data_IF_822964354858
#
_entry.id   IF_822964354858
#
_cell.length_a   1.000
_cell.length_b   1.000
_cell.length_c   1.000
_cell.angle_alpha   90.00
_cell.angle_beta   90.00
_cell.angle_gamma   90.00
#
_symmetry.space_group_name_H-M   'P 1'
#
loop_
_entity.id
_entity.type
_entity.pdbx_description
1 polymer ?
#
# COMPACT_ATOMS: atom_id res chain seq x y z
N UNK A 1 49.37 6.03 12.62
CA UNK A 1 48.30 5.24 12.60
C UNK A 1 46.72 5.22 12.80
N UNK A 2 46.54 5.15 11.31
CA UNK A 2 45.24 5.82 11.48
C UNK A 2 44.52 4.61 10.40
N UNK A 3 44.80 3.35 10.23
CA UNK A 3 44.30 2.31 8.81
C UNK A 3 43.99 1.46 10.04
N UNK A 4 44.31 1.28 11.27
CA UNK A 4 44.30 -0.23 12.46
C UNK A 4 42.79 0.16 12.97
N UNK A 5 42.80 1.28 13.76
CA UNK A 5 41.10 1.73 14.04
C UNK A 5 40.19 1.45 13.08
N UNK A 6 39.99 2.13 11.65
CA UNK A 6 39.43 1.81 11.01
C UNK A 6 38.92 0.40 10.90
N UNK A 7 39.59 -0.98 11.04
CA UNK A 7 39.40 -2.46 10.27
C UNK A 7 38.48 -2.59 11.91
N UNK A 8 38.99 -2.09 13.00
CA UNK A 8 38.23 -2.75 13.72
C UNK A 8 36.70 -2.28 14.01
N UNK A 9 36.33 -0.80 13.60
CA UNK A 9 34.59 -0.39 14.00
C UNK A 9 34.06 -0.90 12.75
N UNK A 10 34.83 -1.78 11.44
CA UNK A 10 33.83 -1.75 10.49
C UNK A 10 32.59 -2.23 10.67
N UNK A 11 32.84 -3.84 11.46
CA UNK A 11 31.45 -4.68 11.95
C UNK A 11 29.84 -3.61 12.30
N UNK A 12 30.63 -2.45 12.81
CA UNK A 12 29.71 -1.93 13.36
C UNK A 12 29.12 -0.89 12.70
N UNK A 13 29.84 -0.26 11.79
CA UNK A 13 29.14 0.52 10.72
C UNK A 13 28.86 -0.26 9.65
N UNK A 14 27.60 -0.79 9.55
CA UNK A 14 27.00 -1.50 8.91
C UNK A 14 26.24 -0.55 6.92
N UNK A 15 26.63 0.67 7.00
CA UNK A 15 26.77 1.32 5.31
C UNK A 15 28.05 1.08 4.78
N UNK A 16 28.69 1.40 5.83
CA UNK A 16 30.43 1.16 5.16
C UNK A 16 31.00 -0.73 4.68
N UNK A 17 30.48 -1.27 5.70
CA UNK A 17 30.50 -2.57 5.53
C UNK A 17 29.78 -3.22 4.16
N UNK A 18 28.43 -3.04 3.93
CA UNK A 18 27.26 -3.01 2.43
C UNK A 18 28.38 -2.51 1.42
N UNK A 19 28.76 -1.49 1.55
CA UNK A 19 29.27 -0.76 0.51
C UNK A 19 30.57 -1.28 -0.11
N UNK A 20 31.48 -1.91 0.82
CA UNK A 20 32.70 -2.70 0.66
C UNK A 20 32.16 -4.01 0.29
N UNK A 21 31.64 -5.15 0.57
CA UNK A 21 30.50 -5.92 0.41
C UNK A 21 30.02 -6.17 -1.21
N UNK A 22 29.26 -4.66 -1.45
CA UNK A 22 29.51 -4.53 -2.96
C UNK A 22 30.38 -4.52 -3.83
N UNK A 23 31.34 -4.08 -3.17
CA UNK A 23 32.45 -3.81 -4.65
C UNK A 23 33.51 -5.19 -4.54
N UNK A 24 33.26 -6.09 -3.50
CA UNK A 24 34.38 -7.21 -3.38
C UNK A 24 34.06 -8.24 -2.08
N UNK A 25 32.47 -9.15 -2.89
CA UNK A 25 31.70 -9.74 -1.57
C UNK A 25 32.73 -11.26 -1.27
N UNK A 26 33.61 -11.58 -1.87
CA UNK A 26 34.58 -12.63 -1.60
C UNK A 26 35.40 -12.35 -0.31
N UNK A 27 36.26 -10.87 -0.31
CA UNK A 27 36.92 -10.51 0.59
C UNK A 27 35.99 -10.23 2.00
N UNK A 28 35.21 -10.01 2.32
CA UNK A 28 34.22 -9.51 2.95
C UNK A 28 33.04 -10.52 3.47
N UNK A 29 33.34 -11.73 3.20
CA UNK A 29 32.59 -12.95 3.47
C UNK A 29 32.57 -13.42 5.14
N UNK A 30 33.67 -12.83 5.76
CA UNK A 30 33.66 -13.33 7.28
C UNK A 30 32.74 -12.19 7.76
N UNK A 31 32.95 -11.22 7.55
CA UNK A 31 32.38 -10.54 8.03
C UNK A 31 31.05 -9.99 8.00
N UNK A 32 30.20 -10.37 6.84
CA UNK A 32 28.91 -10.67 6.56
C UNK A 32 28.47 -11.55 7.72
N UNK A 33 29.23 -13.13 7.80
CA UNK A 33 28.46 -14.06 8.71
C UNK A 33 28.47 -13.75 10.15
N UNK A 34 29.33 -12.88 10.68
CA UNK A 34 29.59 -12.64 12.07
C UNK A 34 28.30 -11.58 11.99
N UNK A 35 27.62 -10.52 11.08
CA UNK A 35 26.26 -9.79 10.80
C UNK A 35 25.18 -11.01 11.09
N UNK A 36 25.03 -11.82 10.07
CA UNK A 36 23.96 -12.84 9.69
C UNK A 36 23.85 -13.66 11.07
N UNK A 37 25.19 -14.30 11.82
CA UNK A 37 25.02 -14.57 12.83
C UNK A 37 24.20 -13.76 14.20
N UNK A 38 24.85 -12.46 14.25
CA UNK A 38 24.45 -11.46 15.00
C UNK A 38 22.82 -11.59 14.44
N UNK A 39 21.75 -11.32 13.36
CA UNK A 39 20.62 -11.26 12.86
C UNK A 39 20.33 -12.21 13.77
N UNK A 40 20.85 -14.04 13.54
CA UNK A 40 19.76 -15.17 14.25
C UNK A 40 20.12 -14.68 15.62
N UNK A 41 20.63 -14.50 16.41
CA UNK A 41 20.96 -13.83 17.83
C UNK A 41 19.63 -12.99 18.07
N UNK A 42 19.36 -12.18 17.45
CA UNK A 42 18.45 -11.06 17.46
C UNK A 42 17.12 -11.48 17.57
N UNK A 43 17.13 -12.35 16.20
CA UNK A 43 15.38 -13.00 15.58
C UNK A 43 15.06 -13.55 16.69
N UNK A 44 16.16 -14.55 17.49
CA UNK A 44 15.45 -15.26 18.49
C UNK A 44 15.02 -14.69 19.95
N UNK A 45 15.97 -13.76 20.21
CA UNK A 45 15.36 -12.76 21.06
C UNK A 45 14.46 -11.98 20.81
N UNK A 46 14.20 -11.56 19.76
CA UNK A 46 12.50 -10.96 19.12
C UNK A 46 11.24 -11.69 19.18
N UNK A 47 11.61 -12.89 18.85
CA UNK A 47 10.40 -13.68 19.34
C UNK A 47 9.64 -14.08 20.72
N UNK A 48 10.65 -13.86 21.64
CA UNK A 48 10.45 -13.94 23.06
C UNK A 48 9.62 -12.76 23.36
N UNK A 49 10.10 -11.45 22.67
CA UNK A 49 9.40 -10.04 23.19
C UNK A 49 9.12 -9.29 21.61
N UNK A 50 8.27 -9.42 20.86
CA UNK A 50 8.14 -9.30 19.47
C UNK A 50 7.28 -7.39 19.43
N UNK A 51 7.03 -6.73 20.77
CA UNK A 51 6.66 -5.62 21.20
C UNK A 51 7.96 -4.83 20.83
N UNK A 52 8.80 -4.86 21.11
CA UNK A 52 10.33 -3.73 21.50
C UNK A 52 10.63 -3.18 20.51
N UNK A 53 11.04 -2.16 20.45
CA UNK A 53 11.31 -0.98 19.36
C UNK A 53 12.81 -1.79 19.00
N UNK A 54 12.78 -2.66 18.12
CA UNK A 54 14.69 -3.34 18.26
C UNK A 54 14.90 -2.48 16.90
N UNK A 55 15.69 -1.52 17.02
CA UNK A 55 16.07 -0.85 16.01
C UNK A 55 17.73 -0.90 15.40
N UNK A 56 17.84 -2.10 16.14
CA UNK A 56 19.33 -3.11 15.78
C UNK A 56 19.21 -3.65 14.96
N UNK A 57 17.97 -4.98 15.21
CA UNK A 57 17.13 -5.82 14.55
C UNK A 57 16.98 -5.21 12.96
N UNK A 58 16.34 -4.04 13.08
CA UNK A 58 15.68 -3.92 11.46
C UNK A 58 16.90 -2.69 11.00
N UNK A 59 17.90 -2.50 11.62
CA UNK A 59 19.44 -2.31 10.80
C UNK A 59 19.92 -3.30 9.63
N UNK A 60 20.35 -4.63 10.67
CA UNK A 60 20.32 -5.64 10.45
C UNK A 60 19.57 -6.26 9.64
N UNK A 61 18.29 -6.46 9.63
CA UNK A 61 17.37 -6.57 8.40
C UNK A 61 17.63 -5.84 7.18
N UNK A 62 17.71 -4.53 7.35
CA UNK A 62 17.85 -3.43 5.86
C UNK A 62 19.33 -3.81 5.30
N UNK A 63 20.38 -4.17 6.24
CA UNK A 63 21.66 -4.45 5.80
C UNK A 63 21.75 -5.95 4.78
N UNK A 64 21.22 -6.98 5.55
CA UNK A 64 21.10 -7.91 4.89
C UNK A 64 20.41 -7.82 3.31
N UNK A 65 19.12 -7.44 3.34
CA UNK A 65 18.58 -7.33 1.85
C UNK A 65 19.81 -6.50 1.05
N UNK A 66 20.04 -5.91 1.31
CA UNK A 66 20.84 -4.91 0.95
C UNK A 66 21.94 -5.87 -0.60
N UNK A 67 22.87 -6.64 0.64
CA UNK A 67 23.48 -7.96 0.17
C UNK A 67 23.26 -9.16 -0.02
N UNK A 68 22.01 -9.11 0.07
CA UNK A 68 21.49 -10.87 0.00
C UNK A 68 21.94 -11.37 -1.30
N UNK A 69 22.01 -10.52 -2.28
CA UNK A 69 22.35 -11.29 -3.75
C UNK A 69 23.35 -11.40 -3.74
N UNK A 70 24.88 -11.00 -3.21
CA UNK A 70 26.24 -10.95 -2.87
C UNK A 70 26.01 -12.71 -2.60
N UNK A 71 25.35 -13.04 -1.77
CA UNK A 71 25.18 -14.13 -0.70
C UNK A 71 24.06 -14.88 -0.64
N UNK A 72 23.74 -15.52 -1.92
CA UNK A 72 22.19 -16.14 -2.29
C UNK A 72 22.14 -17.28 -1.27
N UNK A 73 23.35 -18.30 -1.53
CA UNK A 73 23.24 -19.80 -0.43
C UNK A 73 23.00 -19.66 1.03
N UNK A 74 23.52 -18.43 1.42
CA UNK A 74 23.82 -17.97 2.95
C UNK A 74 22.13 -16.99 3.31
N UNK A 75 21.71 -16.53 2.10
CA UNK A 75 20.76 -15.68 2.54
C UNK A 75 19.11 -16.32 2.33
N UNK A 76 19.70 -17.82 2.15
CA UNK A 76 18.57 -18.74 1.39
C UNK A 76 17.17 -18.60 1.99
N UNK A 77 17.39 -19.17 3.68
CA UNK A 77 16.05 -18.94 4.44
C UNK A 77 15.77 -17.46 4.90
N UNK A 78 16.36 -16.51 4.62
CA UNK A 78 16.29 -15.07 5.13
C UNK A 78 14.98 -14.65 4.52
N UNK A 79 14.54 -14.43 3.43
CA UNK A 79 12.75 -14.15 2.84
C UNK A 79 12.12 -14.52 3.21
N UNK A 80 11.75 -15.92 3.67
CA UNK A 80 11.18 -16.85 4.02
C UNK A 80 11.00 -16.49 6.18
N UNK A 81 11.87 -16.34 6.41
CA UNK A 81 12.07 -15.89 8.25
C UNK A 81 11.20 -14.73 8.03
N UNK A 82 11.37 -13.42 7.62
CA UNK A 82 10.92 -12.39 7.26
C UNK A 82 9.56 -12.28 7.44
N UNK A 83 9.22 -13.30 5.71
CA UNK A 83 7.39 -13.32 5.58
C UNK A 83 6.73 -13.75 7.11
N UNK A 84 6.99 -14.97 7.23
CA UNK A 84 6.93 -15.73 8.60
C UNK A 84 6.30 -15.23 9.44
N UNK A 85 7.87 -13.69 9.72
CA UNK A 85 7.34 -13.17 10.98
C UNK A 85 6.33 -11.94 10.89
N UNK A 86 6.39 -11.32 10.18
CA UNK A 86 5.38 -10.47 9.47
C UNK A 86 3.71 -10.95 9.71
N UNK A 87 3.94 -12.16 8.94
CA UNK A 87 2.21 -12.71 8.79
C UNK A 87 1.94 -13.04 10.50
N UNK A 88 2.71 -13.37 11.27
CA UNK A 88 2.38 -14.21 13.01
C UNK A 88 2.27 -13.10 13.14
N UNK A 89 3.32 -11.66 13.48
CA UNK A 89 3.45 -10.77 14.08
C UNK A 89 3.19 -9.36 14.36
N UNK A 90 1.94 -9.08 12.56
CA UNK A 90 1.98 -7.94 12.36
C UNK A 90 0.95 -6.77 13.20
N UNK A 91 0.33 -7.08 13.67
CA UNK A 91 -0.78 -6.61 14.57
C UNK A 91 0.40 -5.87 15.62
N UNK A 92 1.10 -6.55 16.39
CA UNK A 92 2.18 -6.37 17.74
C UNK A 92 3.11 -5.59 17.01
N UNK A 93 3.93 -6.17 15.82
CA UNK A 93 5.07 -5.45 15.79
C UNK A 93 5.49 -3.97 15.98
N UNK A 94 6.41 -3.35 16.20
CA UNK A 94 6.31 -1.82 16.03
C UNK A 94 6.06 -0.88 14.71
N UNK A 95 5.56 0.00 14.34
CA UNK A 95 5.42 0.32 13.28
C UNK A 95 6.64 0.75 11.95
N UNK A 96 7.65 0.98 12.78
CA UNK A 96 9.01 1.24 12.27
C UNK A 96 9.39 0.12 12.02
N UNK A 97 9.74 -0.88 13.08
CA UNK A 97 9.70 -2.39 12.27
C UNK A 97 9.16 -2.94 11.38
N UNK A 98 7.90 -2.90 11.49
CA UNK A 98 7.25 -2.78 10.47
C UNK A 98 7.16 -2.76 9.04
N UNK A 99 7.18 -1.31 8.97
CA UNK A 99 7.77 -0.79 8.01
C UNK A 99 8.89 -1.25 7.23
N UNK A 100 10.24 -1.15 8.06
CA UNK A 100 11.56 -1.72 7.70
C UNK A 100 11.49 -3.13 6.89
N UNK A 101 10.42 -4.11 7.68
CA UNK A 101 10.32 -5.69 7.46
C UNK A 101 9.65 -5.51 5.67
N UNK A 102 8.49 -4.42 5.71
CA UNK A 102 7.74 -4.31 4.21
C UNK A 102 9.01 -3.92 3.41
N UNK A 103 9.76 -3.06 3.30
CA UNK A 103 10.50 -2.19 2.21
C UNK A 103 11.54 -3.22 2.01
N UNK A 104 12.05 -4.60 2.85
CA UNK A 104 13.21 -5.03 3.16
C UNK A 104 12.57 -6.13 1.76
N UNK A 105 10.78 -6.92 2.06
CA UNK A 105 10.58 -7.41 0.93
C UNK A 105 10.33 -6.97 -0.37
N UNK A 106 9.79 -5.55 -0.01
CA UNK A 106 9.86 -5.17 -1.97
C UNK A 106 11.09 -5.09 -2.46
N UNK A 107 12.11 -4.35 -1.76
CA UNK A 107 13.34 -4.79 -2.19
C UNK A 107 14.05 -6.19 -2.65
N UNK A 108 13.51 -7.32 -1.86
CA UNK A 108 13.95 -8.44 -2.34
C UNK A 108 13.32 -9.13 -3.41
N UNK A 109 12.14 -8.74 -3.96
CA UNK A 109 11.07 -8.77 -4.71
C UNK A 109 11.91 -8.23 -6.07
N UNK A 110 11.52 -6.83 -5.70
CA UNK A 110 12.73 -6.51 -6.95
C UNK A 110 14.24 -6.70 -7.61
N UNK A 111 14.22 -7.36 -6.61
CA UNK A 111 15.60 -8.30 -7.11
C UNK A 111 15.33 -10.07 -7.42
N UNK A 112 13.97 -9.86 -7.94
CA UNK A 112 13.25 -11.36 -8.23
C UNK A 112 13.95 -12.20 -6.80
N UNK A 113 13.98 -12.21 -6.00
CA UNK A 113 14.55 -13.42 -5.34
C UNK A 113 13.16 -14.01 -4.53
N UNK A 114 11.89 -13.03 -4.38
CA UNK A 114 10.57 -13.49 -3.98
C UNK A 114 9.61 -13.54 -4.77
N UNK A 115 8.79 -14.44 -5.16
CA UNK A 115 7.70 -14.54 -6.28
C UNK A 115 6.35 -13.38 -5.66
N UNK A 116 6.29 -12.38 -6.63
CA UNK A 116 5.46 -11.79 -6.37
C UNK A 116 4.11 -12.35 -5.97
N UNK A 117 3.61 -13.43 -6.43
CA UNK A 117 2.23 -13.81 -5.81
C UNK A 117 2.50 -14.54 -4.76
N UNK A 118 3.34 -14.36 -3.61
CA UNK A 118 2.96 -15.19 -2.34
C UNK A 118 3.18 -13.38 -1.66
N UNK A 119 4.17 -12.74 -1.90
CA UNK A 119 4.44 -11.05 -1.63
C UNK A 119 3.21 -10.34 -1.53
N UNK A 120 2.31 -10.57 -2.57
CA UNK A 120 1.01 -9.87 -2.82
C UNK A 120 -0.09 -10.22 -2.03
N UNK A 121 0.13 -11.93 -1.58
CA UNK A 121 -1.48 -12.00 -0.50
C UNK A 121 -0.09 -12.02 0.65
N UNK A 122 -0.02 -11.78 1.04
CA UNK A 122 1.18 -11.12 2.26
C UNK A 122 0.56 -9.76 2.40
N UNK A 123 0.66 -8.86 1.52
CA UNK A 123 0.77 -7.17 1.32
C UNK A 123 -1.11 -6.78 1.58
N UNK A 124 -1.89 -7.37 0.92
CA UNK A 124 -3.81 -7.45 1.02
C UNK A 124 -3.86 -8.33 2.60
N UNK A 125 -2.77 -9.04 3.26
CA UNK A 125 -3.23 -9.48 4.77
C UNK A 125 -2.74 -8.29 5.50
N UNK A 126 -1.80 -7.82 5.03
CA UNK A 126 -1.38 -6.74 5.86
C UNK A 126 -2.37 -5.50 5.88
N UNK A 127 -3.28 -5.51 5.08
CA UNK A 127 -4.19 -4.01 4.84
C UNK A 127 -5.30 -4.05 6.17
N UNK A 128 -4.86 -5.21 7.32
CA UNK A 128 -5.35 -5.26 8.58
C UNK A 128 -5.21 -4.23 9.40
N UNK A 129 -3.47 -4.21 9.22
CA UNK A 129 -2.93 -3.15 10.36
C UNK A 129 -3.96 -2.15 10.42
N UNK A 130 -3.46 -1.69 11.47
CA UNK A 130 -3.82 -0.19 11.96
C UNK A 130 -2.93 1.05 11.65
N UNK A 131 -2.30 0.86 10.62
CA UNK A 131 -1.00 1.98 10.28
C UNK A 131 -1.60 2.46 8.83
N UNK A 132 -2.11 3.96 8.80
CA UNK A 132 -2.38 4.87 7.33
C UNK A 132 -1.47 4.64 6.58
N UNK A 133 -0.41 5.22 6.94
CA UNK A 133 0.80 5.52 6.32
C UNK A 133 1.72 4.17 5.93
N UNK A 134 0.72 2.85 6.57
CA UNK A 134 2.10 1.36 5.72
C UNK A 134 0.80 0.87 4.94
N UNK A 135 -0.73 1.54 5.03
CA UNK A 135 -1.37 0.74 3.86
C UNK A 135 -1.26 1.76 2.60
N UNK A 136 -1.33 3.13 2.97
CA UNK A 136 -0.64 4.11 1.19
C UNK A 136 0.54 3.29 0.64
N UNK A 137 1.50 3.24 1.89
CA UNK A 137 2.90 2.43 0.93
C UNK A 137 2.46 1.00 0.17
N UNK A 138 1.88 -0.03 1.16
CA UNK A 138 1.26 -1.10 0.61
C UNK A 138 0.26 -0.67 -0.92
N UNK A 139 -0.59 -0.15 -0.95
CA UNK A 139 -1.72 0.43 -2.25
C UNK A 139 -0.41 0.55 -3.34
N UNK A 140 0.28 2.30 -3.05
CA UNK A 140 1.14 2.28 -3.75
C UNK A 140 2.04 1.07 -5.02
N UNK A 141 2.18 0.66 -3.62
CA UNK A 141 3.67 -0.59 -4.03
C UNK A 141 2.86 -2.12 -5.24
N UNK A 142 1.68 -2.11 -4.37
CA UNK A 142 0.66 -3.41 -4.77
C UNK A 142 0.12 -3.04 -6.31
N UNK A 143 -0.15 -1.84 -6.54
CA UNK A 143 -0.80 -1.20 -7.66
C UNK A 143 0.27 -1.23 -8.63
N UNK A 144 1.57 -0.55 -8.74
CA UNK A 144 2.72 -0.19 -9.29
C UNK A 144 3.71 -2.04 -9.74
N UNK A 145 3.47 -2.74 -8.74
CA UNK A 145 4.02 -4.56 -9.31
C UNK A 145 2.86 -4.93 -9.57
N UNK A 146 1.73 -4.81 -9.94
CA UNK A 146 0.96 -5.99 -10.68
C UNK A 146 1.14 -4.91 -11.97
N UNK A 147 1.08 -3.49 -12.32
CA UNK A 147 1.39 -2.62 -13.41
C UNK A 147 2.65 -3.01 -14.28
N UNK A 148 3.76 -3.33 -13.46
CA UNK A 148 5.05 -3.69 -13.91
C UNK A 148 4.53 -5.08 -14.58
N UNK A 149 4.31 -6.21 -13.60
CA UNK A 149 4.01 -7.51 -14.22
C UNK A 149 3.26 -7.25 -15.37
N UNK A 150 2.15 -6.54 -15.29
CA UNK A 150 1.24 -6.78 -16.68
C UNK A 150 1.87 -5.90 -17.73
N UNK A 151 2.76 -5.30 -17.92
CA UNK A 151 3.56 -4.01 -18.66
C UNK A 151 3.97 -4.70 -20.30
N UNK A 152 4.59 -5.95 -19.76
CA UNK A 152 4.60 -6.47 -21.35
C UNK A 152 3.32 -7.28 -22.24
N UNK A 153 2.73 -8.08 -21.21
CA UNK A 153 1.54 -9.14 -21.49
C UNK A 153 0.89 -9.53 -20.40
N UNK A 154 -0.35 -10.04 -20.49
CA UNK A 154 -1.12 -9.79 -18.97
C UNK A 154 -0.77 -11.03 -18.57
N UNK A 155 -0.43 -10.99 -17.15
CA UNK A 155 -0.09 -12.58 -16.32
C UNK A 155 -1.23 -13.11 -15.79
N UNK A 156 -1.77 -13.45 -16.07
CA UNK A 156 -3.51 -14.02 -16.27
C UNK A 156 -3.30 -14.89 -15.22
N UNK A 157 -2.35 -15.94 -15.35
CA UNK A 157 -1.71 -16.73 -13.57
C UNK A 157 -1.93 -16.34 -12.55
N UNK A 158 -1.08 -14.80 -12.73
CA UNK A 158 -0.89 -14.44 -11.54
C UNK A 158 -2.24 -13.24 -10.80
N UNK A 159 -2.65 -12.54 -12.23
CA UNK A 159 -4.08 -11.75 -11.99
C UNK A 159 -5.37 -12.72 -11.53
N UNK A 160 -5.42 -14.42 -11.91
CA UNK A 160 -6.48 -14.90 -11.33
C UNK A 160 -6.52 -15.50 -10.38
N UNK A 161 -5.09 -15.40 -9.65
CA UNK A 161 -4.77 -15.55 -8.30
C UNK A 161 -4.92 -14.79 -7.46
N UNK A 162 -4.69 -13.40 -7.72
CA UNK A 162 -4.99 -12.22 -6.82
C UNK A 162 -6.71 -12.04 -6.84
N UNK A 163 -7.42 -11.67 -7.72
CA UNK A 163 -8.51 -11.72 -7.78
C UNK A 163 -9.33 -12.58 -7.16
N UNK A 164 -8.84 -14.17 -7.19
CA UNK A 164 -9.59 -15.13 -5.82
C UNK A 164 -9.23 -15.12 -4.59
N UNK A 165 -8.09 -14.37 -4.39
CA UNK A 165 -7.92 -13.61 -3.14
C UNK A 165 -8.71 -12.86 -2.72
N UNK A 166 -8.96 -11.81 -3.07
CA UNK A 166 -9.67 -10.45 -3.20
C UNK A 166 -11.00 -10.98 -2.72
N UNK A 167 -11.54 -11.80 -4.09
CA UNK A 167 -12.73 -12.39 -3.52
C UNK A 167 -12.82 -12.91 -1.93
N UNK A 168 -12.22 -13.63 -1.64
CA UNK A 168 -12.24 -14.35 -0.44
C UNK A 168 -12.16 -12.94 0.90
N UNK A 169 -10.89 -11.94 0.63
CA UNK A 169 -10.89 -10.84 1.89
C UNK A 169 -12.24 -10.24 1.40
N UNK A 170 -12.91 -10.19 0.47
CA UNK A 170 -14.24 -9.44 0.49
C UNK A 170 -15.91 -10.25 1.32
N UNK A 171 -15.46 -11.02 0.40
CA UNK A 171 -16.54 -12.65 0.92
C UNK A 171 -16.23 -13.00 2.53
N UNK A 172 -14.94 -12.70 2.61
CA UNK A 172 -14.71 -13.00 4.29
C UNK A 172 -15.52 -12.59 5.34
N UNK A 173 -15.96 -11.38 5.33
CA UNK A 173 -17.23 -10.83 6.39
C UNK A 173 -18.49 -10.66 6.30
N UNK A 174 -19.06 -11.70 4.61
CA UNK A 174 -19.84 -12.63 4.64
C UNK A 174 -20.84 -13.90 5.39
N UNK A 175 -19.58 -14.40 5.44
CA UNK A 175 -19.57 -16.06 5.85
C UNK A 175 -19.51 -15.85 7.41
N UNK A 176 -19.00 -14.43 8.19
CA UNK A 176 -19.00 -14.87 9.51
C UNK A 176 -20.84 -14.65 10.27
N UNK A 177 -21.58 -14.01 9.48
CA UNK A 177 -23.32 -14.19 9.95
C UNK A 177 -24.08 -15.67 9.42
N UNK A 178 -23.74 -16.36 8.82
CA UNK A 178 -24.72 -17.60 8.10
C UNK A 178 -24.89 -18.73 9.80
N UNK A 179 -23.78 -18.82 10.81
CA UNK A 179 -23.56 -19.01 12.23
C UNK A 179 -23.93 -18.30 12.88
N UNK A 180 -24.76 -17.01 12.75
CA UNK A 180 -25.13 -16.18 14.01
C UNK A 180 -25.98 -15.51 13.46
N UNK A 181 -27.64 -16.58 14.38
CA UNK A 181 -28.93 -16.27 14.50
C UNK A 181 -29.10 -14.58 14.67
N UNK A 182 -30.26 -14.09 14.43
CA UNK A 182 -30.69 -13.31 14.40
C UNK A 182 -30.82 -12.42 15.92
N UNK A 183 -29.85 -11.61 16.04
CA UNK A 183 -30.93 -10.90 17.34
C UNK A 183 -30.38 -9.25 16.95
N UNK A 184 -31.52 -8.39 16.67
CA UNK A 184 -31.72 -7.24 17.05
C UNK A 184 -30.84 -6.16 15.78
N UNK A 185 -31.84 -5.83 15.31
CA UNK A 185 -31.77 -4.27 14.60
C UNK A 185 -30.72 -3.33 15.26
N UNK A 186 -29.49 -3.37 15.29
CA UNK A 186 -28.70 -2.40 15.80
C UNK A 186 -27.58 -1.52 14.60
N UNK A 187 -27.77 0.04 14.96
CA UNK A 187 -27.29 0.67 13.39
C UNK A 187 -25.47 0.71 14.15
N UNK A 188 -24.74 -0.44 13.52
CA UNK A 188 -23.47 -0.69 14.04
C UNK A 188 -22.46 0.88 13.54
N UNK A 189 -22.65 1.88 14.02
CA UNK A 189 -21.50 2.94 14.14
C UNK A 189 -20.30 3.45 15.05
N UNK A 190 -19.61 2.95 14.65
CA UNK A 190 -18.03 3.75 14.65
C UNK A 190 -16.88 3.91 14.95
N UNK A 191 -16.79 2.03 14.66
CA UNK A 191 -15.02 1.54 14.27
C UNK A 191 -15.24 0.34 12.90
N UNK A 192 -14.70 0.92 12.11
CA UNK A 192 -14.22 -0.02 10.70
C UNK A 192 -13.64 -1.09 11.38
N UNK A 193 -13.87 -2.41 11.48
CA UNK A 193 -13.55 -3.55 11.77
C UNK A 193 -12.18 -3.68 10.62
N UNK A 194 -10.79 -4.33 11.39
CA UNK A 194 -10.09 -4.57 10.80
C UNK A 194 -10.24 -5.37 9.12
N UNK A 195 -11.04 -6.25 9.04
CA UNK A 195 -11.46 -6.57 7.99
C UNK A 195 -12.18 -5.53 7.06
N UNK A 196 -13.28 -4.37 7.80
CA UNK A 196 -13.62 -3.95 6.64
C UNK A 196 -12.78 -3.15 6.49
N UNK A 197 -11.76 -2.85 7.00
CA UNK A 197 -10.37 -1.57 6.30
C UNK A 197 -9.80 -2.65 5.29
N UNK A 198 -9.37 -3.88 5.27
CA UNK A 198 -8.58 -4.64 4.18
C UNK A 198 -9.40 -5.04 3.50
N UNK A 199 -10.93 -5.31 3.55
CA UNK A 199 -11.58 -5.18 2.49
C UNK A 199 -11.83 -3.87 1.66
N UNK A 200 -12.07 -2.68 1.75
CA UNK A 200 -12.40 -1.54 1.44
C UNK A 200 -10.99 -1.08 0.30
N UNK A 201 -9.93 -1.51 0.81
CA UNK A 201 -8.30 -1.29 0.95
C UNK A 201 -8.34 -1.82 -0.22
N UNK A 202 -8.76 -3.28 -0.50
CA UNK A 202 -8.70 -4.27 -1.23
C UNK A 202 -9.52 -4.02 -2.59
N UNK A 203 -11.00 -3.50 -2.59
CA UNK A 203 -11.80 -2.55 -3.73
C UNK A 203 -11.13 -1.61 -4.13
N UNK A 204 -10.72 -0.51 -3.45
CA UNK A 204 -9.88 0.25 -3.55
C UNK A 204 -8.60 0.04 -5.06
N UNK A 205 -8.01 -1.18 -4.84
CA UNK A 205 -7.13 -1.52 -5.29
C UNK A 205 -7.74 -2.10 -6.97
N UNK A 206 -8.66 -2.81 -6.65
CA UNK A 206 -9.31 -3.11 -8.16
C UNK A 206 -10.08 -2.27 -8.73
N UNK A 207 -10.29 -1.37 -8.23
CA UNK A 207 -11.52 -0.28 -8.93
C UNK A 207 -10.26 0.84 -9.56
N UNK A 208 -8.76 0.89 -8.68
CA UNK A 208 -7.78 1.31 -9.88
C UNK A 208 -6.82 0.14 -10.98
N UNK A 209 -6.89 -0.97 -10.56
CA UNK A 209 -6.15 -1.64 -11.75
C UNK A 209 -7.28 -1.97 -12.71
N UNK A 210 -8.41 -2.05 -12.53
CA UNK A 210 -9.63 -1.72 -13.63
C UNK A 210 -9.79 -0.41 -14.72
N UNK A 211 -9.39 0.59 -13.62
CA UNK A 211 -9.10 1.78 -14.45
C UNK A 211 -8.04 2.22 -15.52
N UNK A 212 -6.77 1.49 -15.17
CA UNK A 212 -5.67 1.38 -15.38
C UNK A 212 -5.76 0.70 -16.64
N UNK A 213 -7.09 -0.34 -17.34
CA UNK A 213 -7.29 -1.76 -17.80
C UNK A 213 -6.51 -3.12 -18.21
N UNK A 214 -5.70 -3.06 -16.20
CA UNK A 214 -5.34 -4.32 -16.43
C UNK A 214 -6.28 -5.00 -16.35
N UNK A 215 -6.89 -5.08 -14.78
CA UNK A 215 -8.47 -6.11 -14.88
C UNK A 215 -9.28 -5.74 -15.33
N UNK A 216 -9.55 -5.86 -16.88
CA UNK A 216 -11.05 -5.27 -17.53
C UNK A 216 -11.54 -6.51 -17.78
N UNK A 217 -11.81 -7.15 -17.11
CA UNK A 217 -12.75 -8.31 -16.93
C UNK A 217 -13.77 -9.00 -16.46
N UNK A 218 -14.74 -9.71 -17.04
CA UNK A 218 -15.68 -10.36 -16.24
C UNK A 218 -15.46 -10.34 -14.69
N UNK A 219 -14.45 -11.36 -14.38
CA UNK A 219 -14.33 -11.48 -12.72
C UNK A 219 -14.04 -10.16 -12.09
N UNK A 220 -13.58 -9.41 -12.56
CA UNK A 220 -13.01 -8.05 -11.46
C UNK A 220 -14.45 -7.03 -11.35
N UNK A 221 -15.01 -6.84 -12.51
CA UNK A 221 -16.43 -6.13 -12.45
C UNK A 221 -17.59 -7.26 -11.86
N UNK A 222 -17.73 -8.34 -11.52
CA UNK A 222 -18.53 -8.73 -10.77
C UNK A 222 -18.06 -8.57 -9.92
N UNK A 223 -16.86 -9.32 -9.02
CA UNK A 223 -16.28 -9.13 -7.63
C UNK A 223 -16.69 -7.78 -7.07
N UNK A 224 -16.75 -6.45 -8.04
CA UNK A 224 -17.16 -4.61 -7.70
C UNK A 224 -18.56 -5.22 -7.76
N UNK A 225 -19.36 -5.55 -8.63
CA UNK A 225 -20.75 -5.73 -8.07
C UNK A 225 -21.23 -6.34 -7.06
N UNK A 226 -20.41 -7.56 -6.81
CA UNK A 226 -20.64 -7.68 -5.36
C UNK A 226 -21.04 -6.92 -4.12
N UNK A 227 -19.22 -6.51 -4.33
CA UNK A 227 -19.01 -5.12 -3.22
C UNK A 227 -20.31 -3.98 -2.96
N UNK A 228 -21.16 -4.08 -3.85
CA UNK A 228 -22.44 -3.23 -3.86
C UNK A 228 -23.47 -3.36 -2.49
N UNK A 229 -23.45 -4.62 -2.86
CA UNK A 229 -24.49 -5.48 -1.76
C UNK A 229 -23.96 -5.76 -0.32
N UNK A 230 -22.63 -5.33 -0.39
CA UNK A 230 -21.69 -5.22 1.56
C UNK A 230 -22.60 -4.28 2.29
N UNK A 231 -22.10 -4.76 3.59
CA UNK A 231 -22.76 -4.38 4.89
C UNK A 231 -22.56 -3.18 5.05
N UNK A 232 -21.17 -3.06 4.85
CA UNK A 232 -20.21 -1.76 5.19
C UNK A 232 -20.53 -0.42 4.00
N UNK A 233 -21.42 0.57 4.89
CA UNK A 233 -21.53 1.38 3.40
C UNK A 233 -20.41 2.54 2.84
N UNK A 234 -19.32 2.60 3.37
CA UNK A 234 -18.31 2.69 2.59
C UNK A 234 -17.88 2.06 1.68
N UNK A 235 -18.13 0.89 1.71
CA UNK A 235 -17.46 -0.25 0.38
C UNK A 235 -18.49 0.22 -0.51
N UNK A 236 -20.00 -0.09 -0.10
CA UNK A 236 -21.04 -0.35 -0.94
C UNK A 236 -21.21 1.16 -1.31
N UNK A 237 -20.84 2.04 -1.01
CA UNK A 237 -20.59 3.54 -1.95
C UNK A 237 -19.37 3.85 -2.64
N UNK A 238 -18.31 3.41 -2.30
CA UNK A 238 -16.93 3.31 -3.13
C UNK A 238 -17.68 2.14 -4.60
N UNK A 239 -17.99 1.01 -4.58
CA UNK A 239 -18.55 0.55 -5.79
C UNK A 239 -19.45 1.23 -6.24
N UNK A 240 -20.46 1.31 -5.62
CA UNK A 240 -21.79 2.19 -6.51
C UNK A 240 -21.25 3.61 -7.40
N UNK A 241 -20.18 3.89 -6.80
CA UNK A 241 -19.96 5.61 -7.20
C UNK A 241 -18.00 4.63 -8.30
N UNK A 242 -17.97 3.83 -8.45
CA UNK A 242 -17.48 2.93 -9.46
C UNK A 242 -18.00 3.00 -10.90
N UNK A 243 -19.38 2.10 -10.26
CA UNK A 243 -20.27 2.22 -11.67
C UNK A 243 -21.22 3.22 -12.23
N UNK A 244 -21.21 4.54 -11.57
CA UNK A 244 -21.69 5.43 -11.93
C UNK A 244 -20.92 6.56 -12.57
N UNK A 245 -19.37 6.34 -12.43
CA UNK A 245 -18.38 6.70 -12.31
C UNK A 245 -17.48 8.67 -12.44
N UNK A 246 -17.91 8.48 -10.91
CA UNK A 246 -18.38 9.53 -10.49
C UNK A 246 -16.78 9.64 -9.58
N UNK A 247 -15.86 8.76 -9.68
CA UNK A 247 -14.55 8.94 -9.20
C UNK A 247 -13.35 9.07 -10.06
N UNK A 248 -14.12 9.72 -11.18
CA UNK A 248 -12.71 9.92 -12.42
C UNK A 248 -11.76 11.49 -11.77
N UNK A 249 -12.08 11.88 -11.25
CA UNK A 249 -12.04 13.29 -10.38
C UNK A 249 -11.09 13.27 -9.17
N UNK A 250 -11.36 12.38 -8.48
CA UNK A 250 -10.56 12.25 -7.13
C UNK A 250 -9.12 11.95 -7.01
N UNK A 251 -8.47 11.54 -7.75
CA UNK A 251 -6.90 10.76 -8.09
C UNK A 251 -6.29 12.24 -8.00
N UNK A 252 -6.63 13.66 -8.17
CA UNK A 252 -5.45 14.52 -8.21
C UNK A 252 -5.68 15.44 -7.14
N UNK A 253 -6.54 15.38 -5.70
CA UNK A 253 -6.46 16.01 -4.75
C UNK A 253 -6.29 15.56 -3.14
N UNK A 254 -4.80 14.72 -3.26
CA UNK A 254 -4.48 14.14 -2.06
C UNK A 254 -4.34 15.87 -1.22
N UNK A 255 -5.53 16.79 -0.57
CA UNK A 255 -4.86 17.88 -0.01
C UNK A 255 -6.46 18.22 1.01
N UNK A 256 -6.94 16.58 1.55
CA UNK A 256 -8.13 17.36 2.36
C UNK A 256 -7.84 18.28 3.56
N UNK A 257 -7.61 19.44 3.15
CA UNK A 257 -7.98 20.51 3.76
C UNK A 257 -9.09 20.94 3.20
N UNK A 258 -10.30 21.19 3.74
CA UNK A 258 -11.72 21.91 3.75
C UNK A 258 -11.71 23.24 3.59
N UNK A 259 -10.94 23.13 2.46
CA UNK A 259 -10.69 24.69 2.26
C UNK A 259 -12.30 25.39 1.67
N UNK A 260 -13.30 25.89 2.62
CA UNK A 260 -13.72 26.75 2.48
C UNK A 260 -13.66 27.44 1.25
N UNK A 261 -14.70 27.38 0.39
CA UNK A 261 -14.42 28.27 -1.12
C UNK A 261 -14.32 29.49 -0.51
N UNK A 262 -13.00 30.13 -1.39
CA UNK A 262 -12.23 31.14 -1.13
C UNK A 262 -13.71 32.80 -1.55
N UNK A 263 -13.74 33.42 -0.70
CA UNK A 263 -14.99 34.38 -1.55
C UNK A 263 -14.13 34.82 -2.46
N UNK A 264 -14.61 35.40 -3.86
CA UNK A 264 -14.15 35.84 -4.35
C UNK A 264 -14.42 37.15 -4.70
N UNK A 265 -15.49 37.76 -4.23
CA UNK A 265 -15.77 38.89 -4.27
C UNK A 265 -15.01 39.63 -3.01
N UNK A 266 -15.11 38.86 -1.59
CA UNK A 266 -14.17 39.92 -0.79
C UNK A 266 -12.90 39.64 -1.27
N UNK A 267 -12.39 38.77 -2.15
CA UNK A 267 -10.50 39.15 -2.49
C UNK A 267 -10.41 39.91 -3.35
N UNK A 268 -11.30 40.18 -4.38
CA UNK A 268 -11.59 41.14 -5.48
C UNK A 268 -11.75 42.10 -5.00
N UNK A 269 -12.42 42.46 -3.55
CA UNK A 269 -12.49 43.89 -3.20
C UNK A 269 -11.22 44.58 -2.24
N UNK A 270 -10.61 43.60 -1.70
CA UNK A 270 -9.37 43.90 -0.54
C UNK A 270 -7.99 44.24 -1.87
N UNK A 271 -8.32 43.62 -2.66
CA UNK A 271 -7.46 43.91 -4.17
C UNK A 271 -7.27 45.12 -4.66
N UNK A 272 -9.03 45.85 -4.66
CA UNK A 272 -9.14 47.39 -5.29
C UNK A 272 -9.06 48.06 -4.16
N UNK A 273 -8.93 47.73 -2.67
CA UNK A 273 -8.83 49.09 -1.68
C UNK A 273 -7.49 48.77 -0.85
N UNK A 274 -6.57 48.17 -1.51
CA UNK A 274 -5.15 47.81 -1.33
C UNK A 274 -4.31 47.79 -1.79
N UNK A 275 -3.30 48.86 -1.95
CA UNK A 275 -2.00 48.19 -3.14
C UNK A 275 -2.11 47.32 -3.26
N UNK A 276 -1.61 46.32 -4.53
CA UNK A 276 -1.71 45.17 -5.14
C UNK A 276 -0.52 44.87 -5.45
N UNK A 277 -0.18 43.71 -4.66
CA UNK A 277 1.00 42.69 -4.51
C UNK A 277 0.91 41.51 -5.55
N UNK A 278 2.13 41.49 -6.48
CA UNK A 278 2.38 39.98 -6.90
C UNK A 278 1.81 39.03 -6.62
N UNK A 279 1.39 38.35 -4.93
CA UNK A 279 1.67 37.43 -4.45
C UNK A 279 -0.17 37.55 -3.95
N UNK A 280 -0.48 37.89 -3.91
CA UNK A 280 -1.97 38.80 -4.04
C UNK A 280 -2.79 38.51 -5.42
N UNK A 281 -2.04 38.69 -6.32
CA UNK A 281 -2.69 38.33 -7.65
C UNK A 281 -2.51 36.91 -8.42
N UNK A 282 -1.60 36.30 -7.77
CA UNK A 282 -1.52 34.73 -8.20
C UNK A 282 -2.51 33.93 -7.45
N UNK A 283 -2.92 34.52 -5.74
CA UNK A 283 -4.31 34.02 -4.82
C UNK A 283 -4.93 33.91 -6.21
N UNK A 284 -5.29 35.27 -6.18
CA UNK A 284 -7.13 35.28 -7.00
C UNK A 284 -6.87 34.77 -7.82
N UNK A 285 -5.77 34.53 -9.13
CA UNK A 285 -6.00 33.67 -9.88
C UNK A 285 -6.24 32.14 -10.07
N UNK A 286 -5.55 31.83 -8.98
CA UNK A 286 -5.72 30.51 -8.15
C UNK A 286 -7.00 30.11 -7.96
N UNK A 287 -7.61 31.17 -7.44
CA UNK A 287 -9.32 31.03 -6.52
C UNK A 287 -10.36 31.16 -8.05
N UNK A 288 -9.47 31.69 -8.50
CA UNK A 288 -10.49 31.95 -10.45
C UNK A 288 -10.53 30.46 -11.01
N UNK A 289 -9.41 30.22 -10.95
CA UNK A 289 -9.58 28.64 -11.61
C UNK A 289 -9.81 27.02 -11.22
N UNK A 290 -9.89 27.59 -9.77
CA UNK A 290 -10.56 26.52 -8.91
C UNK A 290 -11.65 26.95 -9.32
N UNK A 291 -12.80 27.93 -9.48
CA UNK A 291 -13.92 28.20 -9.32
C UNK A 291 -14.44 27.55 -10.98
N UNK A 292 -13.98 27.91 -12.11
CA UNK A 292 -14.02 27.67 -13.35
C UNK A 292 -14.15 26.28 -13.40
N UNK A 293 -12.88 25.24 -12.70
CA UNK A 293 -13.06 23.94 -13.01
C UNK A 293 -14.48 23.08 -12.18
N UNK A 294 -14.41 23.97 -10.72
CA UNK A 294 -15.93 23.33 -10.13
C UNK A 294 -17.03 23.20 -11.01
N UNK A 295 -17.28 24.66 -11.89
CA UNK A 295 -18.44 25.12 -12.79
C UNK A 295 -18.70 24.27 -14.11
N UNK A 296 -17.45 23.98 -14.82
CA UNK A 296 -17.39 22.56 -15.89
C UNK A 296 -17.64 21.47 -15.38
N UNK A 297 -17.30 20.71 -13.86
CA UNK A 297 -17.45 20.07 -13.30
C UNK A 297 -19.39 19.79 -13.12
N UNK A 298 -19.82 20.97 -12.79
CA UNK A 298 -21.05 20.81 -12.95
C UNK A 298 -21.78 20.43 -13.99
N UNK A 299 -21.66 20.93 -15.07
CA UNK A 299 -22.15 21.03 -16.57
C UNK A 299 -21.40 20.01 -17.25
N UNK A 300 -20.56 18.83 -16.70
CA UNK A 300 -19.96 18.12 -17.26
C UNK A 300 -20.97 16.62 -17.29
N UNK A 301 -21.20 16.11 -18.73
CA UNK A 301 -21.95 14.86 -18.99
C UNK A 301 -21.90 14.03 -17.78
N UNK A 302 -23.11 13.08 -17.43
CA UNK A 302 -22.87 11.97 -15.95
C UNK A 302 -22.25 11.03 -17.56
N UNK A 303 -20.34 10.70 -17.00
CA UNK A 303 -20.28 9.69 -17.82
C UNK A 303 -19.97 7.98 -16.70
N UNK A 304 -20.87 7.47 -17.03
CA UNK A 304 -21.11 5.99 -17.14
C UNK A 304 -19.73 5.41 -17.11
N UNK A 305 -19.76 4.26 -16.53
CA UNK A 305 -18.98 3.19 -16.52
C UNK A 305 -19.31 1.98 -17.74
N UNK A 306 -19.68 2.41 -18.51
CA UNK A 306 -20.87 1.24 -19.34
C UNK A 306 -20.16 0.25 -20.05
N UNK A 307 -18.84 0.35 -20.16
CA UNK A 307 -17.86 -0.72 -20.35
C UNK A 307 -17.88 -1.95 -18.96
N UNK A 308 -18.05 -1.41 -17.44
CA UNK A 308 -18.14 -2.39 -17.18
C UNK A 308 -19.37 -3.16 -16.53
N UNK A 309 -20.70 -2.17 -16.64
CA UNK A 309 -21.91 -2.68 -16.79
C UNK A 309 -22.19 -4.04 -18.01
N UNK A 310 -21.48 -3.99 -19.27
CA UNK A 310 -21.44 -5.10 -20.31
C UNK A 310 -20.83 -6.43 -19.71
N UNK A 311 -20.26 -6.22 -18.67
CA UNK A 311 -19.51 -7.18 -18.04
C UNK A 311 -19.86 -8.15 -16.66
N UNK A 312 -21.17 -7.41 -16.61
CA UNK A 312 -21.67 -7.97 -15.30
C UNK A 312 -22.34 -9.57 -15.93
N UNK A 313 -22.84 -10.76 -15.16
CA UNK A 313 -23.09 -11.86 -15.82
C UNK A 313 -24.75 -11.80 -15.51
N UNK A 314 -24.95 -11.64 -14.55
CA UNK A 314 -26.51 -11.04 -14.00
C UNK A 314 -26.69 -9.87 -13.90
N UNK A 315 -27.68 -8.92 -14.92
CA UNK A 315 -27.77 -7.46 -14.06
C UNK A 315 -28.95 -7.07 -13.58
N UNK A 316 -30.13 -8.47 -13.81
CA UNK A 316 -30.80 -8.49 -13.43
C UNK A 316 -31.34 -8.43 -11.92
#
# INVERSE_FOLDING_TARGET
MGKRNRTALLPNNLPQLQNLIKRDPISYKRDFLQQYRHYESQLDIFKLKPDEEAEEFGSLITFISQVAQCYVQETSSFPQQIISLLSENYQILHPNLRKTMVQTLVLLRNKDIIPSVTLLSLFFTLFRTRDKQLRELLYSYIVTDIKNQNAKHKNNKLNKTLQSFMYTILQGQQQQQQNNVKIGGGRINSEMSENSIAAKKSLDVCIELYRKGIWNDAKTTNVIAEACFHQVTKIRVTAIQFFLGSNQDQDDDSSEEEKQLPNVKKLQHINQINKTKKSRKRKLEKALVSIRKKELQKHKAENFNFSALHLLNDPQ
#
